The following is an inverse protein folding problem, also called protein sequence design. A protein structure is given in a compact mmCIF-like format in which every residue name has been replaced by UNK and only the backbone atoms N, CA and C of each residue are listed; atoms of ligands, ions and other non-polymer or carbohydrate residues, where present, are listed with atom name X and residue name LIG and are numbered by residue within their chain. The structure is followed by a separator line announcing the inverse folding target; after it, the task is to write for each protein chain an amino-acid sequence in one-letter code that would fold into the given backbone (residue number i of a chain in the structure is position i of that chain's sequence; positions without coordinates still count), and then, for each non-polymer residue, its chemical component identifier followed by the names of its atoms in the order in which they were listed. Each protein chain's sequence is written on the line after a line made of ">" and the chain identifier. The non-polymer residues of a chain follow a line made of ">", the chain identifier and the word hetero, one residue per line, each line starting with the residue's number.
data_IF_218608327267
#
_entry.id   IF_218608327267
#
_cell.length_a   1.000
_cell.length_b   1.000
_cell.length_c   1.000
_cell.angle_alpha   90.00
_cell.angle_beta   90.00
_cell.angle_gamma   90.00
#
_symmetry.space_group_name_H-M   'P 1'
#
loop_
_entity.id
_entity.type
_entity.pdbx_description
1 polymer ?
#
# COMPACT_ATOMS: atom_id res chain seq x y z
N UNK A 1 2.95 1.36 -16.01
CA UNK A 1 2.15 0.10 -15.85
C UNK A 1 0.75 0.58 -15.18
N UNK A 2 -0.41 -0.21 -15.43
CA UNK A 2 -1.85 -0.18 -15.04
C UNK A 2 -1.43 -0.83 -13.86
N UNK A 3 -2.34 0.43 -12.98
CA UNK A 3 -2.38 -0.38 -11.33
C UNK A 3 -3.53 -1.15 -11.67
N UNK A 4 -3.47 -2.17 -10.88
CA UNK A 4 -4.17 -3.84 -10.71
C UNK A 4 -6.00 -3.12 -9.36
N UNK A 5 -6.81 -3.07 -9.89
CA UNK A 5 -7.97 -2.68 -9.43
C UNK A 5 -8.07 -3.27 -8.07
N UNK A 6 -7.47 -4.77 -8.14
CA UNK A 6 -7.47 -5.35 -6.48
C UNK A 6 -6.87 -4.70 -5.62
N UNK A 7 -5.15 -4.05 -6.05
CA UNK A 7 -4.42 -2.74 -5.51
C UNK A 7 -5.05 -1.51 -5.34
N UNK A 8 -5.87 -1.13 -6.05
CA UNK A 8 -6.50 0.07 -6.05
C UNK A 8 -7.78 0.26 -4.87
N UNK A 9 -8.58 -1.24 -4.70
CA UNK A 9 -9.79 -1.48 -4.03
C UNK A 9 -8.76 -1.62 -2.68
N UNK A 10 -7.78 -2.32 -2.55
CA UNK A 10 -6.76 -2.53 -1.07
C UNK A 10 -6.72 -1.18 -0.28
N UNK A 11 -5.63 0.07 -1.64
CA UNK A 11 -5.10 1.33 -1.21
C UNK A 11 -6.59 2.19 -0.75
N UNK A 12 -8.06 1.64 -0.85
CA UNK A 12 -8.72 2.31 -0.42
C UNK A 12 -9.52 1.92 0.61
N UNK A 13 -8.70 1.27 1.67
CA UNK A 13 -9.11 1.45 2.81
C UNK A 13 -7.88 1.86 3.53
N UNK A 14 -6.80 2.96 3.52
CA UNK A 14 -6.10 4.03 4.06
C UNK A 14 -6.99 5.39 3.78
N UNK A 15 -7.75 5.03 4.27
CA UNK A 15 -8.82 6.69 4.57
C UNK A 15 -8.37 7.69 5.38
N UNK A 16 -8.55 8.76 5.37
CA UNK A 16 -8.02 9.92 6.10
C UNK A 16 -8.51 9.58 7.91
N UNK A 17 -9.72 8.91 7.88
CA UNK A 17 -10.35 8.86 9.54
C UNK A 17 -9.57 7.23 10.30
N UNK A 18 -8.20 6.28 9.23
CA UNK A 18 -7.68 5.57 10.25
C UNK A 18 -6.98 6.29 11.65
N UNK A 19 -6.70 7.17 11.65
CA UNK A 19 -5.83 8.19 13.10
C UNK A 19 -7.27 7.55 14.11
N UNK A 20 -8.52 7.75 13.57
CA UNK A 20 -9.39 7.37 14.89
C UNK A 20 -9.18 5.92 15.28
N UNK A 21 -8.96 5.01 14.07
CA UNK A 21 -9.32 3.68 14.64
C UNK A 21 -8.19 2.59 14.65
N UNK A 22 -6.89 3.15 14.40
CA UNK A 22 -5.72 2.42 14.66
C UNK A 22 -4.20 3.29 15.42
N UNK A 23 -3.73 2.68 16.24
CA UNK A 23 -2.59 3.41 16.72
C UNK A 23 -1.30 3.35 15.85
N UNK A 24 -1.34 2.62 15.00
CA UNK A 24 0.29 2.59 14.11
C UNK A 24 -0.74 1.99 12.94
N UNK A 25 0.27 2.47 11.49
CA UNK A 25 0.14 2.18 10.75
C UNK A 25 0.24 0.20 10.41
N UNK A 26 0.71 -0.27 11.28
CA UNK A 26 0.86 -1.52 11.17
C UNK A 26 -0.58 -2.12 11.41
N UNK A 27 -1.51 -1.97 12.44
CA UNK A 27 -2.98 -2.51 12.51
C UNK A 27 -3.48 -2.26 11.59
N UNK A 28 -3.11 -0.81 11.01
CA UNK A 28 -4.44 -0.75 9.27
C UNK A 28 -3.84 -1.59 8.22
N UNK A 29 -2.93 -1.92 8.36
CA UNK A 29 -2.13 -2.95 7.23
C UNK A 29 -2.73 -4.66 7.25
N UNK A 30 -2.62 -4.44 8.77
CA UNK A 30 -3.41 -6.26 9.09
C UNK A 30 -5.19 -5.94 8.61
N UNK A 31 -5.48 -4.91 9.30
CA UNK A 31 -7.21 -4.64 8.75
C UNK A 31 -7.55 -4.85 7.33
N UNK A 32 -6.69 -3.83 6.60
CA UNK A 32 -6.84 -3.91 4.98
C UNK A 32 -6.86 -5.61 4.50
N UNK A 33 -5.63 -6.18 5.06
CA UNK A 33 -5.56 -7.60 4.45
C UNK A 33 -6.46 -8.33 4.60
N UNK A 34 -7.06 -8.42 6.73
CA UNK A 34 -7.83 -9.40 6.53
C UNK A 34 -9.40 -9.47 5.92
N UNK A 35 -9.49 -7.74 5.21
CA UNK A 35 -10.49 -7.46 4.55
C UNK A 35 -10.63 -7.84 3.28
N UNK A 36 -9.01 -8.34 2.74
CA UNK A 36 -8.63 -8.40 1.25
C UNK A 36 -8.79 -10.07 1.03
N UNK A 37 -9.67 -10.59 0.34
CA UNK A 37 -9.79 -11.84 -0.33
C UNK A 37 -8.39 -12.32 -0.44
N UNK A 38 -8.23 -14.01 -0.94
CA UNK A 38 -7.14 -14.71 -0.45
C UNK A 38 -6.88 -14.52 -2.30
N UNK A 39 -7.70 -14.64 -2.78
CA UNK A 39 -7.20 -14.57 -4.24
C UNK A 39 -7.07 -12.82 -4.86
N UNK A 40 -7.85 -12.06 -4.39
CA UNK A 40 -7.15 -10.70 -4.92
C UNK A 40 -5.66 -10.66 -4.08
N UNK A 41 -5.07 -11.36 -2.86
CA UNK A 41 -4.11 -10.96 -2.31
C UNK A 41 -3.05 -12.15 -3.06
N UNK A 42 -3.19 -12.76 -3.83
CA UNK A 42 -1.84 -12.64 -4.72
C UNK A 42 -1.73 -12.12 -5.39
N UNK A 43 -2.48 -11.37 -6.11
CA UNK A 43 -2.33 -10.10 -7.25
C UNK A 43 -1.55 -9.10 -6.35
N UNK A 44 -1.89 -8.88 -5.47
CA UNK A 44 -1.46 -7.57 -4.74
C UNK A 44 -0.05 -7.70 -4.84
N UNK A 45 -0.24 -8.91 -4.08
CA UNK A 45 1.18 -9.45 -3.76
C UNK A 45 2.66 -9.34 -4.45
N UNK A 46 1.70 -9.83 -5.58
CA UNK A 46 2.76 -9.72 -7.33
C UNK A 46 3.24 -8.35 -8.20
N UNK A 47 1.88 -7.35 -7.71
CA UNK A 47 2.45 -6.08 -7.92
C UNK A 47 3.26 -5.25 -6.63
N UNK A 48 3.09 -5.81 -5.31
CA UNK A 48 4.40 -4.96 -5.08
C UNK A 48 5.56 -5.59 -5.06
N UNK A 49 5.71 -6.72 -5.21
CA UNK A 49 6.98 -7.39 -5.74
C UNK A 49 7.46 -6.94 -6.83
N UNK A 50 6.77 -6.55 -7.85
CA UNK A 50 6.95 -5.57 -9.52
C UNK A 50 7.48 -4.40 -8.84
N UNK A 51 7.09 -3.40 -7.89
CA UNK A 51 7.12 -2.09 -7.43
C UNK A 51 8.63 -1.95 -6.51
N UNK A 52 8.41 -2.82 -6.13
CA UNK A 52 9.76 -3.21 -5.19
C UNK A 52 10.96 -3.75 -5.76
N UNK A 53 10.87 -3.94 -7.10
CA UNK A 53 12.10 -5.10 -7.77
C UNK A 53 13.05 -3.82 -7.75
N UNK A 54 13.41 -2.59 -7.84
CA UNK A 54 13.95 -1.66 -7.92
C UNK A 54 13.73 -1.02 -9.67
N UNK A 55 12.61 -1.15 -10.46
CA UNK A 55 12.27 -0.69 -11.65
C UNK A 55 11.92 0.75 -11.17
N UNK A 56 11.95 1.34 -10.35
CA UNK A 56 10.34 2.43 -9.67
C UNK A 56 11.41 3.17 -8.99
N UNK A 57 12.00 4.16 -9.41
CA UNK A 57 12.15 5.56 -8.21
C UNK A 57 11.59 5.34 -6.72
N UNK A 58 11.44 6.06 -6.11
CA UNK A 58 10.52 6.79 -5.28
C UNK A 58 10.08 7.43 -5.83
N UNK A 59 10.12 8.63 -6.60
CA UNK A 59 9.07 9.62 -6.65
C UNK A 59 8.09 8.96 -7.66
N UNK A 60 9.01 7.98 -8.37
CA UNK A 60 7.57 7.06 -9.31
C UNK A 60 7.18 6.38 -8.46
N UNK A 61 7.34 5.42 -7.48
CA UNK A 61 6.26 4.82 -6.47
C UNK A 61 5.69 5.79 -5.54
N UNK A 62 5.65 7.04 -5.51
CA UNK A 62 4.89 8.17 -4.66
C UNK A 62 3.63 8.40 -5.72
N UNK A 63 3.97 8.21 -7.24
CA UNK A 63 3.18 8.71 -8.07
C UNK A 63 2.24 7.64 -8.18
N UNK A 64 2.48 6.64 -7.85
CA UNK A 64 1.53 5.37 -8.76
C UNK A 64 1.11 5.33 -6.95
N UNK A 65 1.44 5.66 -6.12
CA UNK A 65 0.78 5.80 -4.56
C UNK A 65 -0.43 6.37 -4.62
N UNK A 66 0.04 7.88 -5.10
CA UNK A 66 -1.13 8.48 -5.59
C UNK A 66 -2.52 8.51 -6.73
N UNK A 67 -1.74 7.35 -7.41
CA UNK A 67 -2.75 7.36 -8.49
C UNK A 67 -3.53 6.79 -7.76
N UNK A 68 -4.23 6.43 -6.87
CA UNK A 68 -4.83 4.95 -6.25
C UNK A 68 -5.88 5.34 -5.63
N UNK A 69 -6.55 4.59 -4.68
CA UNK A 69 -7.50 5.97 -3.95
C UNK A 69 -7.60 5.85 -2.47
N UNK A 70 -6.46 5.58 -1.92
CA UNK A 70 -5.48 6.18 -0.82
C UNK A 70 -6.16 7.59 -0.80
N UNK A 71 -6.55 7.86 0.56
CA UNK A 71 -6.09 9.39 0.42
C UNK A 71 -5.23 9.83 1.78
N UNK A 72 -4.19 8.92 2.36
CA UNK A 72 -3.37 9.65 3.31
C UNK A 72 -1.81 8.84 2.44
N UNK A 73 -1.08 9.75 3.11
CA UNK A 73 0.47 9.18 2.82
C UNK A 73 0.60 8.85 3.87
N UNK A 74 1.23 7.94 4.02
CA UNK A 74 1.83 6.48 5.25
C UNK A 74 2.83 7.09 5.65
N UNK A 75 4.11 7.66 4.75
CA UNK A 75 5.43 8.24 4.87
C UNK A 75 5.33 9.59 5.15
N UNK A 76 5.74 9.85 6.14
CA UNK A 76 6.10 11.38 6.75
C UNK A 76 6.37 12.42 6.02
N UNK A 77 5.77 12.84 4.92
CA UNK A 77 5.72 13.85 3.82
C UNK A 77 6.99 13.46 2.70
N UNK A 78 8.15 14.79 2.57
CA UNK A 78 9.25 14.29 2.17
C UNK A 78 10.29 13.43 2.69
N UNK A 79 10.03 12.96 4.23
CA UNK A 79 10.99 12.51 4.76
C UNK A 79 11.11 10.94 4.93
N UNK A 80 9.59 10.96 4.88
CA UNK A 80 9.44 9.18 4.78
C UNK A 80 9.65 8.21 3.47
N UNK A 81 9.38 7.15 3.32
CA UNK A 81 10.16 6.49 2.17
C UNK A 81 8.84 5.63 1.76
N UNK A 82 8.03 5.60 0.61
CA UNK A 82 7.44 4.69 0.09
C UNK A 82 7.74 3.60 -0.41
N UNK A 83 9.18 3.65 -0.68
CA UNK A 83 9.71 2.10 -0.93
C UNK A 83 9.44 1.28 0.39
N UNK A 84 10.11 2.09 1.82
CA UNK A 84 9.56 1.16 2.96
C UNK A 84 8.41 0.94 3.30
N UNK A 85 7.60 1.81 3.37
CA UNK A 85 6.28 1.61 3.72
C UNK A 85 5.58 0.29 2.83
N UNK A 86 5.84 0.12 1.35
CA UNK A 86 5.59 -1.17 0.18
C UNK A 86 5.98 -2.05 1.23
N UNK A 87 7.10 -2.18 1.68
CA UNK A 87 8.13 -3.10 1.75
C UNK A 87 7.32 -3.88 3.19
N UNK A 88 6.69 -3.06 3.81
CA UNK A 88 5.99 -3.27 5.01
C UNK A 88 4.75 -3.81 4.61
N UNK A 89 3.97 -3.41 3.83
CA UNK A 89 3.01 -4.20 3.46
C UNK A 89 3.07 -5.24 2.68
N UNK A 90 3.76 -5.00 2.20
CA UNK A 90 4.51 -6.72 1.07
C UNK A 90 5.37 -7.57 2.76
N UNK A 91 5.45 -7.25 3.94
CA UNK A 91 5.81 -8.16 4.29
C UNK A 91 4.54 -9.05 5.35
N UNK A 92 3.37 -8.35 5.16
CA UNK A 92 1.83 -9.18 5.89
C UNK A 92 1.55 -10.16 4.68
N UNK A 93 2.01 -10.13 3.60
CA UNK A 93 1.36 -11.02 2.57
C UNK A 93 2.71 -11.81 2.23
N UNK A 94 1.88 -13.28 2.51
CA UNK A 94 2.56 -14.67 2.72
C UNK A 94 3.00 -15.25 1.24
#
# INVERSE_FOLDING_TARGET
>A
MPVPDEFVTFTAFFHQDFDLLFADGEGLIEDAIGHTPIEQRKIIKDYLDDLLSGKYTEAELRLIWKSTRAEISPFRGNDGSCADFLRLIRSFFA
#
